data_IF_886930869416
#
_entry.id   IF_886930869416
#
_cell.length_a   1.000
_cell.length_b   1.000
_cell.length_c   1.000
_cell.angle_alpha   90.00
_cell.angle_beta   90.00
_cell.angle_gamma   90.00
#
_symmetry.space_group_name_H-M   'P 1'
#
loop_
_entity.id
_entity.type
_entity.pdbx_description
1 polymer ?
#
# COMPACT_ATOMS: atom_id res chain seq x y z
N UNK A 1 11.99 -21.38 9.77
CA UNK A 1 12.18 -20.08 9.34
C UNK A 1 10.62 -19.23 9.32
N UNK A 2 10.69 -18.19 10.14
CA UNK A 2 9.54 -17.25 10.75
C UNK A 2 8.95 -16.64 8.52
N UNK A 3 7.78 -16.77 8.55
CA UNK A 3 6.90 -16.69 7.42
C UNK A 3 6.83 -14.60 7.88
N UNK A 4 6.99 -14.09 6.25
CA UNK A 4 7.28 -12.48 6.90
C UNK A 4 5.82 -12.33 6.71
N UNK A 5 5.49 -11.77 7.53
CA UNK A 5 4.39 -10.85 7.98
C UNK A 5 4.26 -9.80 7.01
N UNK A 6 2.96 -9.59 6.45
CA UNK A 6 2.23 -8.22 5.21
C UNK A 6 1.25 -8.38 5.69
N UNK A 7 1.43 -6.86 5.34
CA UNK A 7 0.10 -6.44 5.37
C UNK A 7 -0.63 -5.75 3.81
N UNK A 8 -1.57 -6.29 3.37
CA UNK A 8 -1.76 -5.77 2.35
C UNK A 8 -3.10 -5.21 2.36
N UNK A 9 -3.00 -3.67 2.32
CA UNK A 9 -4.31 -3.00 2.17
C UNK A 9 -4.21 -2.13 1.15
N UNK A 10 -5.84 -1.91 0.76
CA UNK A 10 -6.58 -1.02 -0.14
C UNK A 10 -8.07 -0.33 0.21
N UNK A 11 -8.17 0.48 -0.26
CA UNK A 11 -9.76 0.74 -0.11
C UNK A 11 -10.53 0.03 -1.17
N UNK A 12 -12.01 -0.07 -1.23
CA UNK A 12 -12.89 -1.11 -2.26
C UNK A 12 -12.48 -0.30 -3.42
N UNK A 13 -12.89 -1.10 -4.15
CA UNK A 13 -13.10 -0.50 -5.69
C UNK A 13 -11.93 -0.88 -6.49
N UNK A 14 -11.60 -0.07 -7.83
CA UNK A 14 -10.28 -0.45 -8.31
C UNK A 14 -9.02 -0.55 -7.48
N UNK A 15 -8.51 -0.17 -6.71
CA UNK A 15 -7.72 -0.33 -5.46
C UNK A 15 -7.73 -1.56 -4.91
N UNK A 16 -8.48 -2.42 -4.60
CA UNK A 16 -8.63 -3.41 -4.35
C UNK A 16 -8.62 -4.49 -5.00
N UNK A 17 -9.28 -4.57 -6.07
CA UNK A 17 -8.66 -5.30 -7.77
C UNK A 17 -7.84 -5.32 -7.63
N UNK A 18 -6.85 -4.36 -7.63
CA UNK A 18 -5.41 -4.13 -8.02
C UNK A 18 -4.27 -4.57 -7.33
N UNK A 19 -4.77 -4.50 -6.01
CA UNK A 19 -4.08 -5.03 -5.04
C UNK A 19 -3.97 -6.86 -4.60
N UNK A 20 -5.03 -7.27 -4.98
CA UNK A 20 -5.88 -8.81 -4.83
C UNK A 20 -5.18 -9.70 -6.25
N UNK A 21 -4.65 -8.96 -7.23
CA UNK A 21 -4.05 -9.51 -8.88
C UNK A 21 -2.15 -9.76 -7.83
N UNK A 22 -1.68 -9.13 -6.63
CA UNK A 22 -0.95 -9.07 -6.74
C UNK A 22 -0.52 -10.46 -5.49
N UNK A 23 -1.85 -11.28 -5.74
CA UNK A 23 -1.83 -12.17 -4.58
C UNK A 23 -0.31 -13.43 -4.39
N UNK A 24 0.12 -13.30 -5.82
CA UNK A 24 0.90 -14.48 -5.85
C UNK A 24 2.34 -14.34 -5.73
N UNK A 25 2.52 -12.55 -5.81
CA UNK A 25 3.79 -11.75 -4.77
C UNK A 25 3.77 -12.26 -3.38
N UNK A 26 2.92 -12.44 -2.68
CA UNK A 26 2.67 -12.75 -1.26
C UNK A 26 3.13 -14.43 -0.84
N UNK A 27 3.35 -15.06 -1.88
CA UNK A 27 3.51 -16.82 -1.90
C UNK A 27 4.60 -16.71 -0.95
N UNK A 28 4.35 -17.97 -0.11
CA UNK A 28 5.00 -18.25 1.43
C UNK A 28 5.14 -16.85 2.24
N UNK A 29 4.34 -16.09 2.23
CA UNK A 29 4.30 -15.00 3.48
C UNK A 29 3.02 -14.99 4.33
N UNK A 30 2.83 -14.57 5.74
CA UNK A 30 2.06 -14.40 6.27
C UNK A 30 1.00 -12.76 6.23
N UNK A 31 0.05 -13.37 5.76
CA UNK A 31 -0.73 -12.44 4.96
C UNK A 31 -2.08 -11.97 5.38
N UNK A 32 -1.69 -10.48 5.83
CA UNK A 32 -3.08 -10.01 6.81
C UNK A 32 -3.54 -8.81 5.49
N UNK A 33 -4.88 -9.17 4.97
CA UNK A 33 -5.61 -8.30 3.98
C UNK A 33 -6.32 -7.40 5.02
N UNK A 34 -6.04 -6.04 4.70
CA UNK A 34 -7.55 -5.00 4.67
C UNK A 34 -8.22 -4.23 3.73
N UNK A 35 -9.64 -4.02 4.20
CA UNK A 35 -10.18 -2.85 3.13
C UNK A 35 -11.11 -2.27 4.24
N UNK A 36 -11.95 -1.41 2.78
CA UNK A 36 -13.01 -0.58 3.65
C UNK A 36 -14.36 -1.38 3.43
N UNK A 37 -14.33 -2.64 3.07
CA UNK A 37 -15.93 -3.27 2.51
C UNK A 37 -15.63 -4.64 3.07
N UNK A 38 -16.20 -4.91 4.22
CA UNK A 38 -16.18 -6.55 5.06
C UNK A 38 -16.77 -7.60 4.21
N UNK A 39 -17.37 -6.87 2.79
CA UNK A 39 -17.53 -8.51 1.87
C UNK A 39 -16.63 -9.19 1.05
N UNK A 40 -15.18 -8.16 1.38
CA UNK A 40 -14.00 -8.88 0.56
C UNK A 40 -13.33 -10.15 1.45
N UNK A 41 -14.07 -10.15 2.83
CA UNK A 41 -13.00 -11.35 3.27
C UNK A 41 -13.51 -12.63 2.91
N UNK A 42 -14.48 -12.93 2.04
CA UNK A 42 -14.42 -13.61 1.53
C UNK A 42 -13.86 -14.14 0.13
N UNK A 43 -13.16 -13.24 -0.65
CA UNK A 43 -12.17 -13.13 -1.63
C UNK A 43 -11.30 -13.53 -1.34
N UNK A 44 -10.47 -13.27 0.12
CA UNK A 44 -9.20 -13.79 0.17
C UNK A 44 -8.71 -14.62 1.39
N UNK A 45 -10.45 -15.82 1.58
CA UNK A 45 -10.37 -16.73 2.45
C UNK A 45 -9.45 -17.64 1.38
N UNK A 46 -8.67 -18.64 3.20
CA UNK A 46 -8.63 -18.79 4.33
C UNK A 46 -7.96 -17.76 4.83
N UNK A 47 -7.28 -16.22 4.27
CA UNK A 47 -6.06 -15.75 4.92
C UNK A 47 -7.03 -14.73 6.02
N UNK A 48 -6.10 -13.82 6.81
CA UNK A 48 -6.70 -13.26 7.33
C UNK A 48 -7.14 -11.94 6.97
N UNK A 49 -8.50 -11.61 7.09
CA UNK A 49 -9.05 -9.88 6.83
C UNK A 49 -9.32 -9.17 7.78
N UNK A 50 -9.00 -7.92 7.78
CA UNK A 50 -9.75 -7.10 8.64
C UNK A 50 -10.43 -5.67 8.03
N UNK A 51 -11.63 -5.62 8.06
CA UNK A 51 -12.67 -4.18 7.83
C UNK A 51 -11.86 -3.00 8.84
N UNK A 52 -11.39 -2.00 7.96
CA UNK A 52 -11.44 -0.92 8.50
C UNK A 52 -12.17 0.32 7.35
N UNK A 53 -12.40 1.42 8.55
CA UNK A 53 -13.41 2.34 8.09
C UNK A 53 -13.16 3.24 6.93
N UNK A 54 -14.29 3.70 6.36
CA UNK A 54 -14.17 4.51 4.69
C UNK A 54 -13.98 5.57 5.35
N UNK A 55 -12.91 6.14 4.77
CA UNK A 55 -13.17 7.51 4.98
C UNK A 55 -12.49 8.32 3.56
N UNK A 56 -13.72 9.31 3.40
CA UNK A 56 -13.59 10.65 2.32
C UNK A 56 -13.04 11.47 2.31
N UNK A 57 -12.53 12.24 1.79
CA UNK A 57 -11.61 13.64 2.13
C UNK A 57 -12.45 14.37 2.33
N UNK A 58 -14.00 14.51 2.61
CA UNK A 58 -14.45 15.25 3.00
C UNK A 58 -15.48 15.36 4.58
N UNK A 59 -15.05 14.49 5.17
CA UNK A 59 -15.09 13.82 6.09
C UNK A 59 -14.25 13.45 7.48
N UNK A 60 -13.47 14.54 8.05
CA UNK A 60 -12.64 14.74 8.77
C UNK A 60 -12.42 13.66 9.66
N UNK A 61 -13.19 13.48 10.53
CA UNK A 61 -13.83 12.59 11.73
C UNK A 61 -13.79 11.63 11.36
N UNK A 62 -13.93 10.95 10.44
CA UNK A 62 -14.02 9.41 9.69
C UNK A 62 -12.72 9.60 9.20
N UNK A 63 -11.57 10.57 8.63
CA UNK A 63 -10.47 10.13 8.20
C UNK A 63 -9.51 9.63 9.76
N UNK A 64 -10.01 10.59 10.82
CA UNK A 64 -9.14 10.35 11.96
C UNK A 64 -9.56 9.24 12.32
N UNK A 65 -10.67 8.91 12.93
CA UNK A 65 -11.13 7.61 13.19
C UNK A 65 -10.45 6.30 12.10
N UNK A 66 -10.32 6.20 10.83
CA UNK A 66 -9.94 5.76 10.05
C UNK A 66 -8.21 5.28 10.27
N UNK A 67 -7.45 6.52 10.54
CA UNK A 67 -6.16 6.99 10.83
C UNK A 67 -5.91 5.92 12.18
N UNK A 68 -6.72 6.51 12.92
CA UNK A 68 -6.85 5.63 14.81
C UNK A 68 -6.81 3.91 14.31
N UNK A 69 -8.19 3.25 13.56
CA UNK A 69 -8.06 2.55 13.57
C UNK A 69 -7.15 1.43 12.26
N UNK A 70 -6.49 2.25 11.58
CA UNK A 70 -5.44 1.52 11.10
C UNK A 70 -3.90 1.46 11.74
N UNK A 71 -3.68 2.89 13.02
CA UNK A 71 -2.60 2.65 13.57
C UNK A 71 -2.78 1.22 14.17
N UNK A 72 -4.23 1.65 15.03
CA UNK A 72 -3.99 0.05 15.57
C UNK A 72 -3.84 -0.79 14.91
N UNK A 73 -4.30 -1.53 13.98
CA UNK A 73 -4.18 -2.92 13.45
C UNK A 73 -2.51 -2.79 13.01
N UNK A 74 -1.50 -1.57 12.09
CA UNK A 74 -0.21 -1.81 12.39
C UNK A 74 0.65 -2.03 13.61
N UNK A 75 0.21 -1.13 14.55
CA UNK A 75 0.66 -1.69 16.03
C UNK A 75 0.58 -2.77 16.61
N UNK A 76 -0.67 -3.45 16.22
CA UNK A 76 -1.01 -4.87 17.07
C UNK A 76 -0.36 -5.77 15.92
N UNK A 77 -0.52 -5.89 14.64
CA UNK A 77 0.08 -6.69 13.36
C UNK A 77 1.48 -6.88 13.57
N UNK A 78 2.16 -5.93 13.44
CA UNK A 78 3.43 -5.56 13.59
C UNK A 78 4.15 -5.62 12.06
N UNK A 79 3.72 -5.84 11.22
CA UNK A 79 4.13 -6.45 9.69
C UNK A 79 5.22 -6.05 9.36
N UNK A 80 6.04 -6.88 8.50
CA UNK A 80 7.96 -6.74 8.43
C UNK A 80 7.68 -5.73 7.04
N UNK A 81 6.53 -6.06 6.14
CA UNK A 81 6.28 -5.25 4.89
C UNK A 81 4.61 -4.79 4.90
N UNK A 82 4.46 -3.34 4.10
CA UNK A 82 3.05 -2.71 3.61
C UNK A 82 2.80 -2.79 2.78
N UNK A 83 1.95 -3.08 1.89
CA UNK A 83 1.51 -3.08 0.41
C UNK A 83 0.20 -2.35 0.28
N UNK A 84 0.35 -1.34 -0.73
CA UNK A 84 -0.96 -0.65 -0.47
C UNK A 84 -0.58 -0.16 -2.25
N UNK A 85 -2.14 -0.43 -2.82
CA UNK A 85 -2.19 0.14 -4.21
C UNK A 85 -3.11 1.17 -4.35
N UNK A 86 -3.41 1.82 -2.88
CA UNK A 86 -3.81 3.49 -2.65
C UNK A 86 -4.82 3.60 -1.93
N UNK A 87 -5.88 4.81 -1.94
CA UNK A 87 -6.21 5.44 -0.74
C UNK A 87 -5.84 6.10 0.28
N UNK A 88 -6.70 6.61 1.08
CA UNK A 88 -6.68 7.22 2.62
C UNK A 88 -5.81 6.12 3.24
N UNK A 89 -6.56 5.00 3.65
CA UNK A 89 -6.42 4.09 4.63
C UNK A 89 -4.79 3.12 4.11
N UNK A 90 -4.63 3.03 2.76
CA UNK A 90 -3.17 2.64 2.88
C UNK A 90 -2.21 4.11 3.37
N UNK A 91 -2.10 4.95 2.68
CA UNK A 91 -1.45 6.49 2.86
C UNK A 91 -1.38 6.10 5.06
N UNK A 92 -2.17 6.10 5.19
CA UNK A 92 -2.15 6.15 7.07
C UNK A 92 -1.60 4.96 6.86
N UNK A 93 -1.53 3.50 6.41
CA UNK A 93 -0.74 2.40 6.92
C UNK A 93 0.54 2.10 7.06
N UNK A 94 0.81 3.11 5.72
CA UNK A 94 2.70 3.34 5.41
C UNK A 94 3.06 4.13 6.23
N UNK A 95 2.55 5.21 6.46
CA UNK A 95 3.46 6.29 6.95
C UNK A 95 3.37 5.80 8.78
N UNK A 96 2.26 4.82 9.04
CA UNK A 96 2.60 4.53 10.98
C UNK A 96 3.58 2.93 10.26
N UNK A 97 3.67 2.32 9.65
CA UNK A 97 3.99 1.23 9.37
C UNK A 97 5.71 1.63 9.62
N UNK A 98 6.10 2.57 8.92
CA UNK A 98 7.92 3.16 9.02
C UNK A 98 8.13 3.68 10.43
N UNK A 99 7.33 4.20 11.24
CA UNK A 99 7.57 4.59 12.59
C UNK A 99 7.86 3.46 13.25
N UNK A 100 7.34 1.83 12.43
CA UNK A 100 7.50 0.66 13.28
C UNK A 100 8.18 -0.11 12.58
N UNK A 101 9.26 0.68 11.86
CA UNK A 101 10.03 -0.09 10.97
C UNK A 101 10.01 -1.17 9.88
N UNK A 102 8.63 -0.93 9.67
CA UNK A 102 8.40 -1.78 8.49
C UNK A 102 8.83 -1.52 6.78
N UNK A 103 8.93 -1.94 5.93
CA UNK A 103 8.84 -1.83 4.46
C UNK A 103 7.56 -1.46 4.25
N UNK A 104 8.11 -0.79 2.82
CA UNK A 104 6.48 0.26 2.83
C UNK A 104 6.67 0.17 0.99
N UNK A 105 5.71 -0.53 0.49
CA UNK A 105 5.58 -0.75 -1.00
C UNK A 105 4.43 0.37 -1.52
N UNK A 106 4.03 1.53 -1.84
CA UNK A 106 3.03 2.20 -2.37
C UNK A 106 2.91 1.84 -4.14
N UNK A 107 1.78 1.50 -4.58
CA UNK A 107 1.54 0.93 -6.40
C UNK A 107 0.57 2.02 -6.25
N UNK A 108 1.21 2.75 -7.08
CA UNK A 108 -0.05 3.75 -7.66
C UNK A 108 -1.48 3.27 -8.54
N UNK A 109 -2.07 3.75 -8.33
CA UNK A 109 -3.33 3.00 -9.12
C UNK A 109 -3.58 3.37 -10.77
N UNK A 110 -3.27 2.29 -11.73
CA UNK A 110 -3.44 2.91 -13.36
C UNK A 110 -4.12 3.53 -13.69
N UNK A 111 -5.40 4.29 -13.05
CA UNK A 111 -6.41 5.40 -13.13
C UNK A 111 -5.39 6.68 -12.95
N UNK A 112 -3.90 6.57 -12.77
CA UNK A 112 -3.60 7.95 -12.54
C UNK A 112 -2.44 8.00 -13.74
N UNK A 113 -2.36 8.64 -14.99
CA UNK A 113 -1.64 8.52 -16.05
C UNK A 113 -0.46 9.76 -16.20
N UNK A 114 -1.24 10.72 -16.16
CA UNK A 114 -0.69 12.33 -15.95
C UNK A 114 -0.03 12.28 -14.99
N UNK A 115 0.01 12.18 -13.46
CA UNK A 115 0.47 12.31 -12.67
C UNK A 115 -0.02 11.32 -11.19
N UNK A 116 1.68 11.12 -10.57
CA UNK A 116 0.71 10.39 -9.27
C UNK A 116 -0.20 11.02 -8.73
N UNK A 117 -1.29 10.09 -7.67
CA UNK A 117 -2.47 10.39 -7.52
C UNK A 117 -2.24 11.41 -5.90
N UNK A 118 -2.38 11.79 -5.77
CA UNK A 118 -2.64 13.16 -4.34
C UNK A 118 -2.16 12.44 -2.95
N UNK A 119 -2.88 11.00 -3.04
CA UNK A 119 -2.35 10.09 -2.02
C UNK A 119 -0.64 9.85 -2.47
N UNK A 120 -0.39 9.36 -3.60
CA UNK A 120 0.72 8.61 -4.23
C UNK A 120 1.73 9.60 -4.10
N UNK A 121 1.88 11.01 -4.20
CA UNK A 121 2.56 12.21 -3.74
C UNK A 121 2.95 12.42 -2.62
N UNK A 122 2.12 11.79 -1.94
CA UNK A 122 2.52 11.93 -0.12
C UNK A 122 2.97 10.78 -0.22
N UNK A 123 2.54 9.57 -0.33
CA UNK A 123 2.92 8.34 0.26
C UNK A 123 4.22 8.14 -0.13
N UNK A 124 4.70 8.68 -1.40
CA UNK A 124 5.89 8.26 -2.26
C UNK A 124 7.57 8.94 -1.54
N UNK A 125 7.24 10.05 -0.28
CA UNK A 125 7.55 10.89 0.46
C UNK A 125 7.75 9.92 1.97
N UNK A 126 7.41 8.66 1.87
CA UNK A 126 7.34 8.06 3.09
C UNK A 126 7.43 6.70 2.56
N UNK A 127 7.27 6.04 2.13
CA UNK A 127 7.51 4.80 1.18
C UNK A 127 8.67 4.20 1.04
N UNK A 128 9.13 2.69 1.23
CA UNK A 128 10.57 2.69 0.87
C UNK A 128 10.82 2.43 -0.60
N UNK A 129 9.46 1.57 -1.47
CA UNK A 129 9.36 1.64 -3.00
C UNK A 129 8.12 2.25 -2.89
N UNK A 130 7.93 3.27 -4.47
CA UNK A 130 6.98 3.41 -4.78
C UNK A 130 6.64 3.40 -6.37
N UNK A 131 6.34 2.54 -6.47
CA UNK A 131 5.92 1.63 -8.60
C UNK A 131 4.61 2.36 -9.26
N UNK A 132 4.73 2.81 -10.24
CA UNK A 132 3.54 3.15 -11.23
C UNK A 132 3.57 2.35 -12.59
N UNK A 133 2.71 2.35 -13.43
CA UNK A 133 2.52 1.41 -14.47
C UNK A 133 3.18 2.32 -15.91
N UNK A 134 3.31 3.60 -15.45
CA UNK A 134 3.55 4.67 -16.37
C UNK A 134 4.43 4.92 -16.49
N UNK A 135 5.53 4.57 -17.63
CA UNK A 135 7.08 5.26 -17.64
C UNK A 135 7.23 6.73 -17.72
N UNK A 136 6.36 7.58 -18.01
CA UNK A 136 6.37 8.91 -17.94
C UNK A 136 6.76 9.75 -16.65
N UNK A 137 5.96 8.37 -15.78
CA UNK A 137 5.90 8.98 -14.46
C UNK A 137 7.62 8.87 -13.28
N UNK A 138 8.66 7.76 -14.55
CA UNK A 138 9.62 7.77 -13.43
C UNK A 138 10.74 6.24 -14.12
N UNK A 139 11.70 6.55 -14.04
CA UNK A 139 12.92 5.47 -14.35
C UNK A 139 12.29 4.07 -14.20
N UNK A 140 12.91 3.42 -15.06
CA UNK A 140 12.07 1.54 -14.83
C UNK A 140 12.70 1.04 -13.79
N UNK A 141 12.16 0.29 -12.85
CA UNK A 141 12.43 -0.66 -11.68
C UNK A 141 13.65 -1.81 -12.53
N UNK A 142 15.21 -1.44 -12.18
CA UNK A 142 15.93 -2.40 -12.59
C UNK A 142 15.68 -3.51 -11.60
N UNK A 143 16.28 -4.81 -11.89
CA UNK A 143 15.93 -5.98 -11.73
C UNK A 143 16.64 -6.52 -10.02
N UNK A 144 17.21 -5.24 -9.65
CA UNK A 144 17.40 -5.34 -7.85
C UNK A 144 17.34 -3.89 -7.47
N UNK A 145 16.42 -2.94 -7.11
CA UNK A 145 16.65 -1.28 -6.31
C UNK A 145 17.63 -1.51 -5.41
N UNK A 146 18.90 -1.54 -5.76
CA UNK A 146 19.88 -0.78 -5.06
C UNK A 146 19.16 0.24 -3.65
N UNK A 147 19.43 -0.07 -2.79
CA UNK A 147 19.09 1.00 -1.55
C UNK A 147 19.46 2.40 -1.62
N UNK A 148 19.96 2.84 -2.56
CA UNK A 148 20.99 3.84 -2.56
C UNK A 148 19.88 4.88 -3.97
N UNK A 149 19.25 5.72 -3.63
CA UNK A 149 18.57 6.67 -4.39
C UNK A 149 18.18 7.66 -3.56
N UNK A 150 19.22 8.28 -3.15
CA UNK A 150 19.12 9.68 -2.32
C UNK A 150 19.37 11.06 -3.14
N UNK A 151 18.62 11.46 -3.80
CA UNK A 151 18.10 12.83 -4.13
C UNK A 151 17.49 13.43 -3.90
N UNK A 152 17.85 14.35 -3.01
CA UNK A 152 17.68 15.60 -2.40
C UNK A 152 16.07 15.52 -1.50
N UNK A 153 15.70 14.57 -0.79
CA UNK A 153 14.46 14.38 0.22
C UNK A 153 13.43 13.69 -0.77
N UNK A 154 13.64 13.37 -1.68
CA UNK A 154 12.21 12.57 -2.73
C UNK A 154 12.79 11.54 -2.91
N UNK A 155 12.02 10.42 -2.17
CA UNK A 155 12.44 9.06 -3.02
C UNK A 155 12.43 8.80 -4.38
N UNK A 156 12.95 7.60 -5.44
CA UNK A 156 12.78 7.95 -6.78
C UNK A 156 11.27 7.20 -6.49
N UNK A 157 10.76 7.27 -7.61
CA UNK A 157 9.47 6.41 -8.03
C UNK A 157 9.81 5.91 -9.24
N UNK A 158 9.55 4.28 -9.53
CA UNK A 158 9.97 3.77 -10.59
C UNK A 158 8.58 3.36 -11.38
N UNK A 159 8.55 3.02 -12.72
CA UNK A 159 7.55 2.42 -13.41
C UNK A 159 8.01 1.09 -13.44
N UNK A 160 7.22 0.04 -13.15
CA UNK A 160 7.22 -1.70 -13.54
C UNK A 160 6.32 -1.82 -14.02
N UNK A 161 6.00 -1.69 -15.23
CA UNK A 161 4.68 -1.37 -16.10
C UNK A 161 3.41 -2.06 -15.99
N UNK A 162 2.50 -2.14 -17.12
CA UNK A 162 1.28 -3.06 -16.70
C UNK A 162 1.41 -4.30 -16.01
N UNK A 163 1.09 -4.88 -14.68
CA UNK A 163 1.22 -6.11 -14.30
C UNK A 163 -0.17 -6.32 -14.57
N UNK A 164 -0.81 -6.76 -15.77
CA UNK A 164 -2.21 -7.24 -16.01
C UNK A 164 -2.74 -8.49 -14.98
#
# INVERSE_FOLDING_TARGET
MKRPRVLAIASRGGHWTQLRRLRNAFDGCDVTWASTDPGFAAEVAPQRFVCVPEATRWDRIKLVWSLLRVGFLVASLRPHCIVSTGAAPGFFALRIGKIFGARTLWIDSIANAETLSLSGAKASRFATLTLTQWPELGPALESAPSQTGNDNGKKTVYHAGAVL
#
